data_IF_797643698454
#
_entry.id   IF_797643698454
#
_cell.length_a   1.000
_cell.length_b   1.000
_cell.length_c   1.000
_cell.angle_alpha   90.00
_cell.angle_beta   90.00
_cell.angle_gamma   90.00
#
_symmetry.space_group_name_H-M   'P 1'
#
loop_
_entity.id
_entity.type
_entity.pdbx_description
1 polymer ?
#
# COMPACT_ATOMS: atom_id res chain seq x y z
N UNK A 1 -9.69 12.47 1.94
CA UNK A 1 -9.62 13.24 3.22
C UNK A 1 -8.29 12.25 3.88
N UNK A 2 -8.05 10.89 4.23
CA UNK A 2 -7.15 10.24 4.33
C UNK A 2 -7.17 9.16 3.64
N UNK A 3 -5.59 8.68 3.28
CA UNK A 3 -4.90 7.05 3.58
C UNK A 3 -4.46 6.43 4.14
N UNK A 4 -4.65 5.33 4.23
CA UNK A 4 -4.02 4.26 5.12
C UNK A 4 -2.52 3.96 4.34
N UNK A 5 -1.68 3.70 5.45
CA UNK A 5 -0.28 3.20 5.37
C UNK A 5 0.33 2.40 6.05
N UNK A 6 1.10 1.33 5.99
CA UNK A 6 1.73 0.74 7.07
C UNK A 6 3.43 0.79 7.17
N UNK A 7 3.56 0.51 8.22
CA UNK A 7 5.06 0.11 8.51
C UNK A 7 5.41 -1.44 8.43
N UNK A 8 6.91 -1.67 7.75
CA UNK A 8 7.02 -3.28 7.56
C UNK A 8 7.99 -3.79 8.72
N UNK A 9 7.49 -4.68 9.35
CA UNK A 9 7.51 -5.59 11.01
C UNK A 9 8.62 -6.53 10.14
N UNK A 10 8.98 -6.61 9.34
CA UNK A 10 10.53 -7.79 9.42
C UNK A 10 11.12 -7.10 7.42
N UNK A 11 11.89 -8.49 7.37
CA UNK A 11 12.58 -8.50 6.48
C UNK A 11 14.11 -7.21 5.99
N UNK A 12 14.19 -6.81 4.74
CA UNK A 12 15.39 -6.01 4.45
C UNK A 12 14.88 -4.33 4.68
N UNK A 13 13.87 -4.52 4.18
CA UNK A 13 12.92 -2.87 4.38
C UNK A 13 12.43 -2.71 5.73
N UNK A 14 12.90 -3.40 6.62
CA UNK A 14 12.02 -3.01 8.17
C UNK A 14 12.17 -1.93 8.55
N UNK A 15 11.00 -1.13 9.37
CA UNK A 15 10.39 0.08 9.84
C UNK A 15 10.52 0.86 8.59
N UNK A 16 10.33 0.40 7.51
CA UNK A 16 9.99 1.53 6.48
C UNK A 16 8.45 1.35 6.25
N UNK A 17 7.78 2.64 5.41
CA UNK A 17 6.56 2.21 5.49
C UNK A 17 6.31 2.66 3.72
N UNK A 18 5.31 1.58 3.42
CA UNK A 18 4.58 1.35 2.55
C UNK A 18 2.53 1.22 2.56
N UNK A 19 2.50 1.04 1.07
CA UNK A 19 0.76 1.03 1.10
C UNK A 19 0.70 -0.14 1.06
N UNK A 20 -0.32 -0.54 1.74
CA UNK A 20 -0.19 -2.44 2.07
C UNK A 20 -0.65 -2.80 0.65
N UNK A 21 -0.50 -3.92 0.55
CA UNK A 21 -0.66 -5.02 -0.81
C UNK A 21 0.55 -6.04 -0.97
N UNK A 22 0.56 -6.33 -2.19
CA UNK A 22 1.23 -7.90 -2.58
C UNK A 22 1.68 -7.83 -3.76
N UNK A 23 2.01 -9.27 -4.07
CA UNK A 23 1.92 -10.52 -5.11
C UNK A 23 0.69 -9.97 -5.48
N UNK A 24 0.96 -10.65 -7.17
CA UNK A 24 0.00 -11.07 -8.02
C UNK A 24 0.55 -12.54 -8.35
N UNK A 25 -0.50 -13.15 -7.97
CA UNK A 25 -0.61 -14.52 -8.14
C UNK A 25 -1.22 -15.15 -9.42
N UNK A 26 -0.52 -16.33 -9.93
CA UNK A 26 -0.64 -16.68 -11.41
C UNK A 26 -2.33 -16.82 -11.24
N UNK A 27 -2.42 -16.46 -12.94
CA UNK A 27 -4.55 -16.27 -12.61
C UNK A 27 -5.26 -15.08 -11.93
N UNK A 28 -4.75 -14.07 -11.38
CA UNK A 28 -5.57 -12.93 -10.53
C UNK A 28 -4.81 -12.17 -11.62
N UNK A 29 -6.44 -10.96 -11.47
CA UNK A 29 -6.06 -9.64 -11.78
C UNK A 29 -5.49 -9.08 -10.65
N UNK A 30 -4.73 -7.62 -11.17
CA UNK A 30 -4.43 -6.97 -10.14
C UNK A 30 -5.26 -6.63 -9.17
N UNK A 31 -6.31 -6.07 -9.29
CA UNK A 31 -7.57 -5.87 -8.07
C UNK A 31 -8.16 -7.01 -7.54
N UNK A 32 -8.27 -8.36 -7.55
CA UNK A 32 -7.93 -9.73 -7.14
C UNK A 32 -7.07 -9.52 -5.93
N UNK A 33 -6.00 -9.62 -6.59
CA UNK A 33 -4.53 -9.94 -5.86
C UNK A 33 -4.70 -9.06 -4.86
N UNK A 34 -5.00 -7.78 -4.61
CA UNK A 34 -4.73 -6.21 -3.95
C UNK A 34 -6.07 -6.70 -2.74
N UNK A 35 -7.20 -7.35 -3.10
CA UNK A 35 -8.34 -7.78 -2.10
C UNK A 35 -8.35 -8.71 -1.33
N UNK A 36 -7.31 -9.55 -1.95
CA UNK A 36 -6.46 -11.11 -1.65
C UNK A 36 -5.85 -10.72 -0.36
N UNK A 37 -4.42 -9.95 -0.77
CA UNK A 37 -3.73 -9.63 0.35
C UNK A 37 -3.80 -8.19 1.43
N UNK A 38 -4.86 -7.62 0.93
CA UNK A 38 -5.30 -6.64 1.99
C UNK A 38 -6.09 -7.59 3.17
N UNK A 39 -6.94 -8.91 2.40
CA UNK A 39 -7.72 -9.48 3.60
C UNK A 39 -6.45 -10.66 4.66
N UNK A 40 -5.22 -10.64 3.70
CA UNK A 40 -4.69 -11.47 4.97
C UNK A 40 -3.65 -10.75 5.43
N UNK A 41 -2.94 -9.43 5.27
CA UNK A 41 -2.58 -8.31 6.16
C UNK A 41 -3.47 -7.57 6.82
N UNK A 42 -4.75 -7.64 7.05
CA UNK A 42 -5.67 -6.51 6.89
C UNK A 42 -6.78 -7.16 7.78
N UNK A 43 -7.09 -8.18 8.13
CA UNK A 43 -8.48 -9.08 8.02
C UNK A 43 -9.74 -8.24 7.51
N UNK A 44 -9.14 -7.26 6.56
CA UNK A 44 -10.48 -6.67 6.07
C UNK A 44 -10.75 -6.91 4.55
N UNK A 45 -12.02 -6.26 4.02
CA UNK A 45 -12.29 -6.34 2.64
C UNK A 45 -12.51 -5.14 1.77
N UNK A 46 -11.88 -4.92 1.57
CA UNK A 46 -12.11 -3.22 0.10
C UNK A 46 -13.01 -3.61 -0.78
N UNK A 47 -13.42 -2.76 -1.41
CA UNK A 47 -13.81 -2.36 -3.00
C UNK A 47 -12.39 -1.63 -3.58
N UNK A 48 -11.91 -1.98 -4.59
CA UNK A 48 -11.11 -1.59 -5.11
C UNK A 48 -11.95 -0.69 -6.53
N UNK A 49 -11.18 0.36 -6.33
CA UNK A 49 -11.73 1.44 -7.36
C UNK A 49 -10.28 1.58 -8.90
N UNK A 50 -10.25 2.88 -9.13
CA UNK A 50 -9.68 3.36 -10.67
C UNK A 50 -8.17 3.03 -10.07
N UNK A 51 -7.69 2.87 -11.47
CA UNK A 51 -6.13 2.77 -10.91
C UNK A 51 -5.56 4.51 -10.95
N UNK A 52 -4.89 4.69 -10.12
CA UNK A 52 -4.41 5.38 -9.91
C UNK A 52 -3.25 5.69 -10.75
N UNK A 53 -1.69 4.91 -11.03
CA UNK A 53 -0.26 5.22 -11.71
C UNK A 53 0.03 3.39 -11.65
N UNK A 54 0.86 3.29 -12.00
CA UNK A 54 1.76 2.20 -12.48
C UNK A 54 3.47 2.81 -11.85
N UNK A 55 4.15 2.06 -11.07
CA UNK A 55 5.04 2.48 -10.06
C UNK A 55 6.12 1.61 -10.52
N UNK A 56 7.08 1.35 -11.75
CA UNK A 56 8.29 1.12 -11.85
C UNK A 56 9.48 1.66 -11.26
N UNK A 57 10.06 0.52 -10.31
CA UNK A 57 11.52 1.18 -9.75
C UNK A 57 12.52 0.07 -9.49
N UNK A 58 13.76 0.52 -9.90
CA UNK A 58 14.65 -0.12 -9.90
C UNK A 58 15.60 -0.64 -8.20
N UNK A 59 15.59 -1.58 -7.57
CA UNK A 59 16.35 -1.61 -6.42
C UNK A 59 17.68 -2.59 -6.99
N UNK A 60 18.73 -2.62 -5.93
CA UNK A 60 19.95 -3.09 -6.42
C UNK A 60 19.57 -4.07 -6.86
N UNK A 61 19.09 -5.31 -6.22
CA UNK A 61 18.91 -6.99 -6.66
C UNK A 61 17.50 -7.11 -7.42
N UNK A 62 16.59 -6.13 -7.30
CA UNK A 62 15.54 -6.61 -8.42
C UNK A 62 14.75 -5.37 -8.95
N UNK A 63 13.86 -5.42 -10.25
CA UNK A 63 13.15 -4.50 -10.62
C UNK A 63 11.73 -4.87 -9.93
N UNK A 64 11.07 -3.49 -9.54
CA UNK A 64 9.78 -3.64 -8.57
C UNK A 64 8.86 -3.04 -9.68
N UNK A 65 7.52 -3.76 -9.97
CA UNK A 65 6.81 -3.59 -11.16
C UNK A 65 5.15 -3.26 -10.21
N UNK A 66 4.37 -2.35 -9.93
CA UNK A 66 3.49 -1.88 -8.87
C UNK A 66 2.15 -1.61 -9.50
N UNK A 67 1.01 -2.24 -9.55
CA UNK A 67 0.01 -1.29 -9.87
C UNK A 67 -0.72 -0.34 -8.77
N UNK A 68 -1.11 0.74 -8.74
CA UNK A 68 -1.43 0.90 -7.38
C UNK A 68 -3.15 1.98 -7.83
N UNK A 69 -3.92 1.35 -6.95
CA UNK A 69 -5.37 1.17 -7.07
C UNK A 69 -5.45 2.08 -6.20
N UNK A 70 -7.05 3.07 -6.50
CA UNK A 70 -7.86 3.39 -4.91
C UNK A 70 -9.07 2.42 -4.83
N UNK A 71 -8.70 2.56 -2.94
CA UNK A 71 -9.42 1.57 -2.65
C UNK A 71 -10.34 2.06 -1.46
N UNK A 72 -11.46 1.64 -1.02
CA UNK A 72 -12.14 1.92 0.41
C UNK A 72 -12.56 0.37 1.53
N UNK A 73 -12.40 0.79 2.49
CA UNK A 73 -12.77 -0.38 3.40
C UNK A 73 -14.28 -0.63 3.06
N UNK A 74 -14.83 -1.90 2.82
CA UNK A 74 -15.80 -2.13 2.68
C UNK A 74 -16.51 -2.34 4.09
N UNK A 75 -15.68 -3.32 4.59
CA UNK A 75 -16.26 -4.16 6.09
C UNK A 75 -15.17 -4.31 7.04
N UNK A 76 -15.64 -4.38 8.00
CA UNK A 76 -14.83 -4.58 8.69
C UNK A 76 -13.83 -3.91 9.49
N UNK A 77 -12.85 -3.61 10.33
CA UNK A 77 -11.44 -3.17 11.03
C UNK A 77 -10.21 -3.14 10.22
N UNK A 78 -9.58 -2.12 9.66
CA UNK A 78 -7.90 -2.75 10.18
C UNK A 78 -7.19 -3.40 10.96
N UNK A 79 -6.78 -4.48 10.98
CA UNK A 79 -6.44 -5.47 11.90
C UNK A 79 -4.90 -5.61 11.47
N UNK A 80 -4.04 -5.14 12.28
CA UNK A 80 -2.57 -5.64 11.47
C UNK A 80 -2.40 -6.92 12.07
N UNK A 81 -2.11 -8.16 10.81
CA UNK A 81 -1.68 -9.35 11.01
C UNK A 81 0.15 -9.12 10.61
N UNK A 82 0.16 -8.62 9.97
CA UNK A 82 2.25 -8.90 9.74
C UNK A 82 2.59 -7.38 9.86
N UNK A 83 2.08 -6.13 9.46
CA UNK A 83 2.19 -5.42 9.90
C UNK A 83 3.16 -4.78 11.58
N UNK A 84 3.97 -3.96 11.54
CA UNK A 84 4.26 -3.53 12.60
C UNK A 84 3.38 -2.20 13.12
N UNK A 85 3.50 -1.13 12.50
CA UNK A 85 2.73 -0.23 12.59
C UNK A 85 1.50 0.29 11.74
N UNK A 86 1.03 1.04 11.58
CA UNK A 86 -0.11 1.49 10.92
C UNK A 86 -0.75 3.03 11.30
N UNK A 87 -0.59 3.73 9.96
CA UNK A 87 -1.58 4.73 9.99
C UNK A 87 -2.81 5.57 9.20
N UNK A 88 -3.25 6.15 9.42
CA UNK A 88 -4.34 7.12 8.76
C UNK A 88 -3.72 8.54 8.45
N UNK A 89 -3.17 9.06 7.75
CA UNK A 89 -2.29 10.10 6.70
C UNK A 89 -3.41 10.79 6.12
N UNK A 90 -3.18 12.57 6.28
CA UNK A 90 -3.62 13.31 5.71
C UNK A 90 -2.97 13.50 4.88
N UNK A 91 -3.35 15.01 4.51
CA UNK A 91 -2.23 15.77 2.72
C UNK A 91 -1.53 16.11 3.66
N UNK A 92 -1.45 16.95 4.93
CA UNK A 92 -0.51 17.39 5.60
C UNK A 92 0.07 16.47 6.62
N UNK A 93 -0.08 15.44 7.19
CA UNK A 93 0.66 14.61 7.59
C UNK A 93 1.65 13.06 6.70
N UNK A 94 1.17 13.53 5.50
CA UNK A 94 1.47 12.22 4.56
C UNK A 94 3.41 12.32 4.55
N UNK A 95 3.78 13.39 4.47
CA UNK A 95 5.49 13.29 4.79
C UNK A 95 6.23 13.24 6.02
N UNK A 96 4.99 12.46 7.18
CA UNK A 96 5.18 12.79 8.24
C UNK A 96 6.23 10.95 8.51
N UNK A 97 6.52 10.09 7.79
CA UNK A 97 6.86 8.96 7.68
C UNK A 97 7.79 8.45 6.80
N UNK A 98 8.50 7.26 6.69
CA UNK A 98 9.57 7.51 6.50
C UNK A 98 9.01 6.64 5.11
N UNK A 99 8.72 6.68 4.29
CA UNK A 99 8.51 5.85 2.88
C UNK A 99 9.49 5.71 2.23
N UNK A 100 8.94 4.21 1.53
CA UNK A 100 10.34 3.39 1.03
C UNK A 100 10.09 4.03 -0.21
N UNK A 101 11.42 3.99 -1.18
CA UNK A 101 12.11 5.11 -2.19
C UNK A 101 10.76 4.16 -3.29
N UNK A 102 10.47 3.46 -3.52
CA UNK A 102 9.27 3.28 -4.29
C UNK A 102 8.03 3.83 -4.10
N UNK A 103 7.48 3.99 -3.18
CA UNK A 103 6.09 4.64 -2.98
C UNK A 103 6.23 6.05 -3.11
N UNK A 104 7.18 6.60 -2.79
CA UNK A 104 7.92 8.77 -2.67
C UNK A 104 7.26 8.94 -3.75
N UNK A 105 6.91 8.09 -5.08
CA UNK A 105 6.29 8.91 -6.34
C UNK A 105 4.91 8.94 -6.25
N UNK A 106 4.40 7.63 -5.76
CA UNK A 106 3.22 7.51 -5.25
C UNK A 106 2.25 8.11 -4.67
N UNK A 107 3.36 9.04 -3.71
CA UNK A 107 2.87 10.45 -2.28
C UNK A 107 2.65 11.22 -2.62
N UNK A 108 4.03 11.82 -3.49
CA UNK A 108 3.61 13.09 -4.61
C UNK A 108 1.98 13.21 -5.34
N UNK A 109 1.68 11.92 -6.17
CA UNK A 109 0.37 11.83 -6.50
C UNK A 109 -0.83 12.02 -5.54
N UNK A 110 -0.94 11.11 -4.97
CA UNK A 110 -2.04 10.71 -3.86
C UNK A 110 -2.31 12.39 -2.57
N UNK A 111 -0.86 12.83 -2.52
CA UNK A 111 -0.83 13.99 -1.54
C UNK A 111 -2.12 15.24 -2.45
N UNK A 112 -1.41 15.08 -3.94
CA UNK A 112 -2.45 16.67 -4.88
C UNK A 112 -3.73 16.03 -4.90
N UNK A 113 -4.51 14.84 -4.42
CA UNK A 113 -6.54 14.24 -4.44
C UNK A 113 -6.80 14.11 -3.45
N UNK A 114 -5.78 13.99 -2.25
CA UNK A 114 -5.97 14.51 -0.86
C UNK A 114 -6.84 15.83 -0.43
#
# INVERSE_FOLDING_TARGET
DRIFATQRGYGEFKDGWEFPGGKIEAGETPQQALKREIKEELDTEIDVGELIDRIEYDYPDFHLSMQCFWAEVKSGKLTLLEAEDARWLTAESIDTVDWLPADRELVKKIAAAL
#
